data_IF_559249777212
#
_entry.id   IF_559249777212
#
_cell.length_a   1.000
_cell.length_b   1.000
_cell.length_c   1.000
_cell.angle_alpha   90.00
_cell.angle_beta   90.00
_cell.angle_gamma   90.00
#
_symmetry.space_group_name_H-M   'P 1'
#
loop_
_entity.id
_entity.type
_entity.pdbx_description
1 polymer ?
#
# COMPACT_ATOMS: atom_id res chain seq x y z
N UNK A 1 16.06 3.29 -5.70
CA UNK A 1 16.00 2.55 -4.61
C UNK A 1 14.46 1.58 -4.12
N UNK A 2 14.61 0.64 -4.13
CA UNK A 2 13.16 -0.47 -3.71
C UNK A 2 13.81 -0.61 -2.32
N UNK A 3 12.71 -0.04 -1.65
CA UNK A 3 13.24 -0.35 0.30
C UNK A 3 12.12 -2.16 0.46
N UNK A 4 13.31 -3.15 -0.02
CA UNK A 4 12.64 -4.24 0.62
C UNK A 4 12.15 -4.15 1.94
N UNK A 5 10.63 -4.47 2.45
CA UNK A 5 9.79 -4.24 3.53
C UNK A 5 10.02 -5.79 3.79
N UNK A 6 10.51 -6.24 4.84
CA UNK A 6 10.91 -7.68 5.31
C UNK A 6 8.86 -7.63 6.22
N UNK A 7 8.31 -8.87 5.42
CA UNK A 7 7.03 -9.84 5.58
C UNK A 7 7.14 -9.74 7.10
N UNK A 8 7.79 -10.48 7.60
CA UNK A 8 8.14 -10.53 9.26
C UNK A 8 7.65 -9.35 10.50
N UNK A 9 7.77 -8.36 9.51
CA UNK A 9 7.36 -7.15 10.58
C UNK A 9 6.22 -7.18 11.20
N UNK A 10 5.92 -6.91 11.82
CA UNK A 10 4.27 -6.79 12.64
C UNK A 10 3.73 -5.55 12.11
N UNK A 11 2.58 -5.66 11.72
CA UNK A 11 2.20 -4.62 10.58
C UNK A 11 0.67 -4.45 11.59
N UNK A 12 -0.02 -5.41 12.44
CA UNK A 12 -1.31 -4.78 13.17
C UNK A 12 -0.56 -5.74 14.42
N UNK A 13 -1.63 -4.92 15.48
CA UNK A 13 -1.77 -6.28 16.72
C UNK A 13 -2.73 -7.22 16.82
N UNK A 14 -2.42 -8.59 17.39
CA UNK A 14 -2.88 -9.70 17.45
C UNK A 14 -4.39 -9.38 18.19
N UNK A 15 -5.01 -10.43 18.49
CA UNK A 15 -6.48 -10.15 19.20
C UNK A 15 -5.66 -10.18 20.56
N UNK A 16 -5.37 -10.99 21.06
CA UNK A 16 -4.62 -10.43 23.14
C UNK A 16 -4.29 -9.01 22.95
N UNK A 17 -3.78 -8.71 21.91
CA UNK A 17 -2.53 -7.72 22.13
C UNK A 17 -4.32 -6.39 21.54
N UNK A 18 -4.91 -6.72 21.04
CA UNK A 18 -6.02 -6.19 20.99
C UNK A 18 -7.27 -6.01 22.04
N UNK A 19 -7.00 -6.83 23.10
CA UNK A 19 -7.97 -7.19 24.20
C UNK A 19 -7.38 -6.41 25.34
N UNK A 20 -5.94 -6.13 25.25
CA UNK A 20 -5.29 -5.03 25.89
C UNK A 20 -5.55 -3.78 25.82
N UNK A 21 -5.65 -3.24 24.42
CA UNK A 21 -6.08 -2.16 24.10
C UNK A 21 -7.43 -1.66 25.17
N UNK A 22 -8.24 -2.62 24.64
CA UNK A 22 -9.69 -2.65 24.96
C UNK A 22 -9.86 -2.39 26.69
N UNK A 23 -8.83 -3.30 27.36
CA UNK A 23 -8.59 -3.47 28.57
C UNK A 23 -8.01 -1.95 29.56
N UNK A 24 -7.31 -1.27 28.87
CA UNK A 24 -7.01 0.22 28.77
C UNK A 24 -7.91 1.32 29.97
N UNK A 25 -7.64 1.48 30.81
CA UNK A 25 -8.35 2.66 32.21
C UNK A 25 -9.47 3.29 31.27
N UNK A 26 -8.59 4.56 30.63
CA UNK A 26 -9.09 5.96 29.79
C UNK A 26 -10.50 5.26 28.59
N UNK A 27 -9.69 3.79 27.91
CA UNK A 27 -10.97 3.16 27.01
C UNK A 27 -12.32 3.18 27.54
N UNK A 28 -12.39 2.33 28.35
CA UNK A 28 -13.26 1.65 28.98
C UNK A 28 -13.67 2.76 29.89
N UNK A 29 -13.39 3.85 30.52
CA UNK A 29 -14.06 4.67 30.85
C UNK A 29 -14.83 5.32 29.79
N UNK A 30 -14.33 5.88 28.81
CA UNK A 30 -15.25 6.66 27.40
C UNK A 30 -16.34 5.77 27.30
N UNK A 31 -15.91 4.53 26.97
CA UNK A 31 -16.62 3.28 26.47
C UNK A 31 -17.83 3.37 27.70
N UNK A 32 -17.85 3.69 29.07
CA UNK A 32 -18.77 3.43 29.91
C UNK A 32 -19.34 4.67 29.45
N UNK A 33 -19.01 6.08 29.94
CA UNK A 33 -19.58 7.29 29.26
C UNK A 33 -20.49 7.00 27.73
N UNK A 34 -20.12 6.65 26.78
CA UNK A 34 -21.23 6.46 25.78
C UNK A 34 -21.84 5.56 25.39
N UNK A 35 -21.77 4.56 26.63
CA UNK A 35 -23.00 3.38 26.79
C UNK A 35 -24.13 3.98 27.60
N UNK A 36 -23.60 4.81 28.21
CA UNK A 36 -24.81 5.59 29.71
C UNK A 36 -25.51 6.85 28.92
N UNK A 37 -24.77 7.53 27.88
CA UNK A 37 -25.70 8.62 27.32
C UNK A 37 -26.50 7.93 25.76
N UNK A 38 -25.93 6.32 25.56
CA UNK A 38 -26.58 5.72 24.61
C UNK A 38 -28.01 5.46 25.21
N UNK A 39 -27.63 4.85 26.11
CA UNK A 39 -29.07 3.75 27.35
C UNK A 39 -30.09 5.11 27.35
N UNK A 40 -29.66 6.04 27.97
CA UNK A 40 -30.33 7.46 28.17
C UNK A 40 -30.89 7.71 26.83
N UNK A 41 -30.62 8.32 25.78
CA UNK A 41 -31.22 8.12 24.63
C UNK A 41 -32.19 7.54 24.07
N UNK A 42 -31.73 6.02 24.03
CA UNK A 42 -32.74 4.99 23.75
C UNK A 42 -33.38 4.97 24.84
N UNK A 43 -33.86 5.51 26.47
CA UNK A 43 -34.74 5.10 27.00
C UNK A 43 -35.74 7.00 27.28
N UNK A 44 -35.26 7.67 26.52
CA UNK A 44 -36.31 8.85 26.02
C UNK A 44 -37.24 8.90 24.91
N UNK A 45 -35.99 8.15 23.59
CA UNK A 45 -36.65 8.79 22.32
C UNK A 45 -36.51 7.53 21.81
N UNK A 46 -36.19 6.56 22.11
CA UNK A 46 -36.29 5.33 21.48
C UNK A 46 -35.00 4.74 20.42
N UNK A 47 -34.93 5.92 19.70
CA UNK A 47 -33.35 5.76 18.69
C UNK A 47 -32.55 6.80 18.51
N UNK A 48 -31.44 6.52 18.84
CA UNK A 48 -30.46 8.02 18.60
C UNK A 48 -30.59 8.61 17.47
N UNK A 49 -30.87 8.27 16.21
CA UNK A 49 -31.21 8.98 14.90
C UNK A 49 -32.33 10.26 15.89
N UNK A 50 -33.24 9.70 15.81
CA UNK A 50 -34.42 10.92 16.77
C UNK A 50 -33.97 11.89 17.22
N UNK A 51 -32.87 12.24 18.12
CA UNK A 51 -32.20 12.87 18.84
C UNK A 51 -30.95 13.74 17.96
N UNK A 52 -30.78 13.66 16.65
CA UNK A 52 -29.86 14.35 15.75
C UNK A 52 -30.40 15.60 15.90
N UNK A 53 -29.32 16.54 16.39
CA UNK A 53 -29.88 18.18 16.47
C UNK A 53 -29.91 18.64 17.94
N UNK A 54 -29.96 17.49 19.10
CA UNK A 54 -30.03 17.96 20.28
C UNK A 54 -28.74 17.98 20.87
N UNK A 55 -28.77 18.24 21.76
CA UNK A 55 -27.23 18.26 23.19
C UNK A 55 -26.91 17.27 23.27
N UNK A 56 -27.93 16.23 23.77
CA UNK A 56 -27.28 14.94 24.16
C UNK A 56 -27.30 14.36 22.70
N UNK A 57 -27.28 14.30 22.00
CA UNK A 57 -26.99 14.02 20.94
C UNK A 57 -25.30 13.81 20.30
N UNK A 58 -25.02 15.47 20.81
CA UNK A 58 -23.39 16.21 21.05
C UNK A 58 -22.61 14.90 21.15
N UNK A 59 -23.30 14.83 22.66
CA UNK A 59 -22.38 14.84 23.71
C UNK A 59 -22.67 13.16 23.58
N UNK A 60 -23.80 12.55 22.86
CA UNK A 60 -23.29 10.73 22.80
C UNK A 60 -22.22 11.00 21.46
N UNK A 61 -22.38 11.65 20.54
CA UNK A 61 -21.26 11.52 19.53
C UNK A 61 -19.74 11.60 19.92
N UNK A 62 -20.22 12.85 20.48
CA UNK A 62 -18.60 13.63 21.00
C UNK A 62 -17.94 12.08 22.15
N UNK A 63 -18.32 11.70 22.91
CA UNK A 63 -18.19 10.35 23.61
C UNK A 63 -17.45 9.62 22.67
N UNK A 64 -18.46 9.39 21.29
CA UNK A 64 -17.76 8.21 20.82
C UNK A 64 -16.61 8.56 19.94
N UNK A 65 -16.57 9.83 19.57
CA UNK A 65 -15.53 10.45 19.38
C UNK A 65 -14.13 10.17 19.57
N UNK A 66 -14.53 10.55 21.34
CA UNK A 66 -13.33 10.37 22.13
C UNK A 66 -12.98 8.96 22.68
N UNK A 67 -13.75 7.90 22.49
CA UNK A 67 -13.68 6.91 22.89
C UNK A 67 -12.88 6.28 21.29
N UNK A 68 -13.08 6.54 20.64
CA UNK A 68 -12.47 5.86 19.00
C UNK A 68 -11.03 6.44 18.83
N UNK A 69 -10.75 7.78 19.40
CA UNK A 69 -9.34 8.56 19.85
C UNK A 69 -8.64 7.98 20.40
N UNK A 70 -9.31 7.51 21.20
CA UNK A 70 -8.45 7.02 22.78
C UNK A 70 -7.45 5.41 22.30
N UNK A 71 -9.10 5.12 21.91
CA UNK A 71 -8.81 3.54 21.38
C UNK A 71 -7.57 3.63 20.22
N UNK A 72 -7.56 4.21 19.39
CA UNK A 72 -6.58 4.47 18.75
C UNK A 72 -5.02 4.43 18.64
N UNK A 73 -4.83 5.72 19.83
CA UNK A 73 -4.02 6.11 20.55
C UNK A 73 -3.22 4.94 21.31
N UNK A 74 -3.91 4.65 21.95
CA UNK A 74 -3.58 3.51 22.70
C UNK A 74 -2.99 2.17 21.77
N UNK A 75 -3.78 2.15 20.69
CA UNK A 75 -3.27 0.73 19.90
C UNK A 75 -2.05 1.35 19.14
N UNK A 76 -1.52 2.89 18.79
CA UNK A 76 -0.42 2.97 18.47
C UNK A 76 0.97 2.66 19.55
N UNK A 77 0.69 3.20 20.29
CA UNK A 77 1.58 2.90 20.85
C UNK A 77 1.90 1.56 21.48
N UNK A 78 1.20 0.76 21.42
CA UNK A 78 1.11 -0.70 21.70
C UNK A 78 1.86 -1.70 20.68
N UNK A 79 1.17 -0.76 19.24
CA UNK A 79 2.21 -1.30 18.42
C UNK A 79 3.71 -1.07 18.06
N UNK A 80 3.66 0.28 18.65
CA UNK A 80 5.37 0.97 18.44
C UNK A 80 6.11 0.10 19.71
N UNK A 81 5.50 -0.48 20.81
CA UNK A 81 6.19 -1.26 21.36
C UNK A 81 6.63 -2.61 21.43
N UNK A 82 5.56 -3.23 20.43
CA UNK A 82 5.38 -4.95 20.05
C UNK A 82 6.40 -4.12 18.78
N UNK A 83 6.22 -3.49 18.33
CA UNK A 83 7.60 -3.00 17.09
C UNK A 83 9.45 -2.83 17.62
N UNK A 84 8.97 -2.28 18.51
CA UNK A 84 10.52 -2.15 19.46
C UNK A 84 10.91 -3.92 19.87
N UNK A 85 10.34 -4.63 20.50
CA UNK A 85 10.55 -5.34 20.50
C UNK A 85 10.93 -6.31 19.90
N UNK A 86 10.17 -6.53 18.73
CA UNK A 86 10.59 -6.88 17.10
C UNK A 86 11.86 -6.69 17.14
N UNK A 87 12.32 -5.46 16.70
CA UNK A 87 13.21 -5.14 16.17
C UNK A 87 14.37 -5.29 17.08
N UNK A 88 14.57 -5.99 18.70
CA UNK A 88 15.18 -6.09 19.25
C UNK A 88 15.37 -7.35 19.67
N UNK A 89 14.81 -8.59 19.21
CA UNK A 89 14.31 -9.83 18.88
C UNK A 89 15.35 -10.36 17.41
N UNK A 90 14.37 -9.83 17.08
CA UNK A 90 14.38 -10.70 15.54
C UNK A 90 15.84 -10.43 14.70
N UNK A 91 17.00 -9.96 15.03
CA UNK A 91 18.29 -9.79 14.44
C UNK A 91 18.91 -10.94 15.34
N UNK A 92 18.91 -11.11 17.23
CA UNK A 92 18.81 -12.34 17.49
C UNK A 92 19.14 -13.37 17.28
N UNK A 93 17.68 -13.76 17.14
CA UNK A 93 16.58 -14.77 16.35
C UNK A 93 17.60 -15.37 14.60
N UNK A 94 17.76 -14.10 14.25
CA UNK A 94 18.50 -14.15 12.87
C UNK A 94 19.77 -15.09 13.02
N UNK A 95 20.75 -14.25 14.08
CA UNK A 95 21.73 -15.00 13.97
C UNK A 95 21.82 -16.19 14.92
N UNK A 96 21.15 -16.69 16.07
CA UNK A 96 21.19 -17.81 16.23
C UNK A 96 20.89 -19.16 15.16
N UNK A 97 19.80 -18.77 14.51
CA UNK A 97 19.45 -19.82 13.09
C UNK A 97 20.93 -19.64 12.23
N UNK A 98 21.64 -18.79 12.02
CA UNK A 98 22.89 -18.96 11.27
C UNK A 98 23.63 -19.53 12.00
N UNK A 99 24.03 -19.55 13.31
CA UNK A 99 25.37 -20.23 13.65
C UNK A 99 24.78 -21.63 14.10
N UNK A 100 23.06 -22.15 14.32
CA UNK A 100 22.41 -22.97 14.05
C UNK A 100 22.56 -24.32 12.52
N UNK A 101 23.62 -23.68 11.66
CA UNK A 101 23.75 -24.54 10.83
C UNK A 101 22.66 -24.35 9.64
N UNK A 102 21.87 -23.51 9.88
CA UNK A 102 20.44 -23.31 9.13
C UNK A 102 19.09 -24.71 8.93
N UNK A 103 19.42 -25.50 9.71
CA UNK A 103 18.32 -26.44 10.03
C UNK A 103 18.01 -25.83 11.02
N UNK A 104 16.53 -26.47 10.38
CA UNK A 104 15.47 -26.70 11.34
C UNK A 104 14.80 -25.02 11.48
N UNK A 105 13.53 -24.37 10.57
CA UNK A 105 12.26 -24.19 10.41
C UNK A 105 11.64 -23.69 9.53
N UNK A 106 10.99 -24.49 8.91
CA UNK A 106 9.89 -23.39 8.14
C UNK A 106 9.15 -23.28 9.45
N UNK A 107 8.89 -22.18 10.02
CA UNK A 107 8.26 -21.43 10.91
C UNK A 107 6.84 -21.28 9.97
N UNK A 108 6.06 -21.88 9.96
CA UNK A 108 4.71 -21.93 9.18
C UNK A 108 4.22 -20.71 9.82
N UNK A 109 4.57 -20.32 8.59
CA UNK A 109 3.82 -18.39 8.34
C UNK A 109 2.54 -18.66 8.15
N UNK A 110 1.80 -18.87 9.13
CA UNK A 110 -0.12 -18.79 9.34
C UNK A 110 -0.42 -18.34 8.01
N UNK A 111 -0.62 -18.33 7.01
CA UNK A 111 -0.25 -17.37 5.40
C UNK A 111 0.78 -18.38 4.58
N UNK A 112 -0.02 -19.47 3.98
CA UNK A 112 0.74 -20.58 3.35
C UNK A 112 2.29 -19.83 2.34
N UNK A 113 3.18 -20.54 2.60
CA UNK A 113 3.69 -20.60 1.11
C UNK A 113 3.07 -20.87 0.03
N UNK A 114 2.22 -20.33 -0.32
CA UNK A 114 1.88 -20.28 -1.64
C UNK A 114 3.41 -19.93 -3.02
N UNK A 115 3.12 -21.64 -3.09
CA UNK A 115 4.24 -21.35 -3.94
C UNK A 115 4.15 -20.78 -5.07
N UNK A 116 5.04 -19.63 -5.47
CA UNK A 116 5.19 -18.26 -6.09
C UNK A 116 4.73 -18.94 -7.48
N UNK A 117 4.71 -19.73 -8.05
CA UNK A 117 4.31 -20.70 -9.35
C UNK A 117 2.72 -20.50 -8.78
N UNK A 118 2.30 -21.21 -8.12
CA UNK A 118 1.00 -21.43 -8.27
C UNK A 118 -0.09 -19.92 -7.77
N UNK A 119 0.66 -18.80 -8.02
CA UNK A 119 -0.30 -17.38 -8.32
C UNK A 119 0.37 -17.15 -9.91
N UNK A 120 0.69 -17.99 -10.45
CA UNK A 120 1.12 -17.56 -12.03
C UNK A 120 -0.38 -18.05 -12.83
N UNK A 121 -0.78 -17.46 -13.41
CA UNK A 121 -1.81 -17.88 -14.33
C UNK A 121 -1.55 -18.68 -15.53
N UNK A 122 -1.78 -19.73 -16.27
CA UNK A 122 -1.25 -20.84 -16.74
C UNK A 122 0.16 -20.66 -17.78
N UNK A 123 -0.44 -18.77 -18.55
CA UNK A 123 0.53 -18.54 -19.31
C UNK A 123 1.84 -18.17 -18.65
N UNK A 124 1.52 -17.55 -18.04
CA UNK A 124 3.09 -17.41 -17.08
C UNK A 124 3.36 -18.30 -16.51
N UNK A 125 2.97 -19.32 -15.95
CA UNK A 125 3.64 -20.48 -15.80
C UNK A 125 4.46 -21.61 -17.12
N UNK A 126 3.51 -21.57 -17.96
CA UNK A 126 4.04 -21.63 -19.35
C UNK A 126 5.21 -21.46 -19.82
N UNK A 127 5.44 -19.93 -19.44
CA UNK A 127 6.37 -18.92 -20.11
C UNK A 127 7.69 -19.50 -19.33
N UNK A 128 7.61 -19.34 -17.76
CA UNK A 128 7.87 -19.71 -16.79
C UNK A 128 9.26 -20.96 -16.95
N UNK A 129 8.77 -22.35 -17.31
CA UNK A 129 9.21 -23.20 -16.67
C UNK A 129 10.46 -23.48 -18.28
N UNK A 130 10.20 -23.17 -19.49
CA UNK A 130 11.43 -22.70 -20.52
C UNK A 130 12.59 -21.75 -20.64
N UNK A 131 12.04 -20.94 -19.87
CA UNK A 131 12.93 -19.52 -19.72
C UNK A 131 13.93 -19.58 -18.42
N UNK A 132 13.34 -20.04 -17.42
CA UNK A 132 14.02 -20.58 -16.28
C UNK A 132 14.67 -21.95 -15.45
N UNK A 133 14.30 -23.01 -16.93
CA UNK A 133 15.18 -24.42 -16.91
C UNK A 133 16.28 -24.04 -17.32
N UNK A 134 17.71 -24.82 -17.06
CA UNK A 134 19.06 -24.73 -17.19
C UNK A 134 18.54 -25.91 -18.58
N UNK A 135 19.48 -25.60 -19.59
CA UNK A 135 20.14 -25.96 -20.86
C UNK A 135 20.65 -27.17 -20.59
N UNK A 136 20.48 -29.06 -20.73
CA UNK A 136 21.25 -29.63 -20.69
C UNK A 136 22.12 -29.33 -22.01
N UNK A 137 23.53 -30.37 -21.76
CA UNK A 137 24.27 -30.77 -22.64
C UNK A 137 24.35 -31.02 -24.10
N UNK A 138 22.90 -31.89 -24.11
CA UNK A 138 21.92 -31.92 -25.45
C UNK A 138 22.31 -30.77 -26.40
N UNK A 139 22.46 -30.49 -27.43
CA UNK A 139 22.12 -29.05 -28.18
C UNK A 139 20.81 -29.30 -29.05
N UNK A 140 20.28 -30.71 -29.18
CA UNK A 140 18.68 -30.89 -29.21
C UNK A 140 17.76 -30.16 -28.51
N UNK A 141 17.98 -30.50 -27.27
CA UNK A 141 17.25 -30.61 -26.33
C UNK A 141 17.29 -28.91 -26.19
N UNK A 142 18.28 -28.23 -26.22
CA UNK A 142 18.57 -26.84 -25.94
C UNK A 142 17.38 -26.01 -26.93
N UNK A 143 17.98 -26.80 -28.62
CA UNK A 143 16.77 -25.84 -29.11
C UNK A 143 15.70 -25.77 -29.04
N UNK A 144 15.05 -27.36 -28.82
CA UNK A 144 13.60 -27.84 -28.06
C UNK A 144 12.78 -26.58 -27.17
N UNK A 145 14.00 -26.06 -26.28
CA UNK A 145 13.76 -25.40 -24.72
C UNK A 145 13.38 -23.77 -25.32
N UNK A 146 14.48 -23.60 -26.32
CA UNK A 146 14.40 -22.56 -27.03
C UNK A 146 12.98 -22.17 -27.36
N UNK A 147 12.72 -22.80 -28.76
CA UNK A 147 11.52 -22.55 -29.16
C UNK A 147 10.12 -23.03 -28.33
N UNK A 148 10.44 -23.50 -27.44
CA UNK A 148 8.87 -23.46 -26.43
C UNK A 148 8.94 -22.10 -26.04
N UNK A 149 10.05 -21.82 -24.99
CA UNK A 149 10.00 -20.51 -24.59
C UNK A 149 9.76 -19.24 -25.46
N UNK A 150 9.93 -19.14 -26.94
CA UNK A 150 9.28 -18.45 -27.49
C UNK A 150 8.03 -18.61 -28.37
N UNK A 151 7.80 -19.82 -27.93
CA UNK A 151 6.07 -20.09 -28.41
C UNK A 151 5.14 -19.49 -27.28
N UNK A 152 5.77 -19.68 -25.80
CA UNK A 152 5.39 -19.95 -24.43
C UNK A 152 5.44 -18.22 -24.11
N UNK A 153 6.13 -17.27 -24.56
CA UNK A 153 6.50 -15.52 -24.47
C UNK A 153 5.22 -15.15 -25.79
N UNK A 154 5.55 -15.56 -26.90
CA UNK A 154 4.60 -15.06 -27.81
C UNK A 154 2.85 -15.47 -27.38
N UNK A 155 2.39 -16.84 -26.76
CA UNK A 155 1.62 -16.78 -26.19
C UNK A 155 1.00 -15.83 -25.29
N UNK A 156 1.76 -15.44 -24.28
CA UNK A 156 1.85 -14.78 -23.25
C UNK A 156 1.46 -12.80 -23.33
N UNK A 157 2.17 -12.45 -24.66
CA UNK A 157 2.51 -11.30 -25.38
C UNK A 157 0.69 -10.86 -25.88
N UNK A 158 0.59 -11.99 -26.63
CA UNK A 158 -1.35 -12.08 -27.18
C UNK A 158 -2.21 -11.79 -25.88
N UNK A 159 -1.70 -12.04 -24.46
CA UNK A 159 -2.60 -11.96 -23.46
C UNK A 159 -2.91 -10.79 -23.10
N UNK A 160 -3.80 -9.69 -22.80
CA UNK A 160 -3.94 -8.53 -22.31
C UNK A 160 -4.65 -8.95 -20.47
N UNK A 161 -3.49 -8.54 -19.75
CA UNK A 161 -3.98 -8.94 -18.19
C UNK A 161 -5.22 -7.74 -18.13
N UNK A 162 -5.98 -7.98 -16.78
CA UNK A 162 -6.70 -7.36 -16.38
C UNK A 162 -6.01 -6.31 -15.96
N UNK A 163 -6.60 -4.50 -16.19
CA UNK A 163 -5.50 -3.30 -15.87
C UNK A 163 -5.94 -3.34 -13.95
N UNK A 164 -4.50 -3.88 -13.58
CA UNK A 164 -4.75 -3.82 -11.93
C UNK A 164 -4.79 -2.75 -11.76
N UNK A 165 -6.02 -2.48 -10.90
CA UNK A 165 -6.20 -1.10 -10.42
C UNK A 165 -5.41 -0.33 -9.64
N UNK A 166 -4.67 0.94 -9.95
CA UNK A 166 -3.77 1.32 -9.67
C UNK A 166 -3.38 2.03 -8.27
N UNK A 167 -2.77 0.84 -8.19
CA UNK A 167 -2.44 0.85 -6.37
C UNK A 167 -1.45 2.14 -5.80
N UNK A 168 -1.02 2.84 -7.06
CA UNK A 168 -0.39 4.16 -6.91
C UNK A 168 -1.42 5.48 -7.22
N UNK A 169 -2.43 5.49 -5.96
CA UNK A 169 -3.43 6.84 -5.94
C UNK A 169 -1.51 8.16 -5.98
N UNK A 170 -2.17 8.68 -7.08
CA UNK A 170 -0.90 10.02 -7.14
C UNK A 170 -2.11 10.53 -6.36
N UNK A 171 -0.58 11.07 -5.29
CA UNK A 171 -1.25 12.22 -4.51
C UNK A 171 -1.79 13.25 -5.21
N UNK A 172 -2.94 13.44 -5.09
CA UNK A 172 -3.34 14.55 -6.03
C UNK A 172 -3.25 15.90 -5.05
N UNK A 173 -1.80 16.67 -5.26
CA UNK A 173 -1.80 17.76 -4.66
C UNK A 173 -2.70 18.99 -5.44
N UNK A 174 -3.87 18.85 -5.33
CA UNK A 174 -4.96 19.87 -6.11
C UNK A 174 -4.80 20.75 -5.13
N UNK A 175 -4.45 22.13 -5.53
CA UNK A 175 -4.67 23.37 -4.74
C UNK A 175 -5.88 23.47 -5.21
N UNK A 176 -6.48 24.07 -3.87
CA UNK A 176 -7.73 25.07 -3.90
C UNK A 176 -7.66 25.63 -4.68
N UNK A 177 -7.51 26.01 -5.39
CA UNK A 177 -7.95 27.38 -6.13
C UNK A 177 -9.59 27.48 -6.27
N UNK A 178 -9.95 28.28 -5.34
CA UNK A 178 -11.14 28.85 -5.59
C UNK A 178 -11.51 29.97 -6.98
N UNK A 179 -12.50 28.92 -7.70
CA UNK A 179 -13.06 29.82 -8.68
C UNK A 179 -14.50 30.17 -8.67
N UNK A 180 -14.62 31.70 -8.34
CA UNK A 180 -16.15 32.12 -8.55
C UNK A 180 -16.64 31.94 -10.15
N UNK A 181 -18.03 31.78 -9.67
CA UNK A 181 -18.38 31.21 -11.03
C UNK A 181 -19.49 32.81 -11.72
N UNK A 182 -19.13 33.07 -12.52
CA UNK A 182 -20.20 33.95 -13.62
C UNK A 182 -20.13 33.30 -15.26
N UNK A 183 -21.32 33.08 -15.87
CA UNK A 183 -21.44 32.41 -17.18
C UNK A 183 -21.26 33.52 -18.13
N UNK A 184 -20.49 32.71 -19.30
CA UNK A 184 -21.43 33.47 -20.23
C UNK A 184 -21.16 32.18 -21.63
N UNK A 185 -22.01 32.31 -22.53
CA UNK A 185 -22.22 31.03 -23.35
C UNK A 185 -20.93 30.83 -24.92
N UNK A 186 -21.16 30.00 -24.84
CA UNK A 186 -20.72 29.57 -27.00
C UNK A 186 -19.42 29.70 -27.27
N UNK A 187 -19.01 29.08 -27.60
CA UNK A 187 -18.52 28.79 -29.32
C UNK A 187 -17.73 27.51 -29.04
N UNK A 188 -18.09 26.24 -29.83
CA UNK A 188 -16.98 25.26 -30.30
C UNK A 188 -15.66 26.36 -31.16
N UNK A 189 -14.82 26.02 -30.76
CA UNK A 189 -13.10 25.92 -31.26
C UNK A 189 -12.16 25.18 -30.92
N UNK A 190 -12.09 24.25 -31.95
CA UNK A 190 -11.09 23.15 -31.30
C UNK A 190 -10.05 23.68 -31.50
N UNK A 191 -9.36 24.53 -30.26
CA UNK A 191 -8.00 24.69 -30.22
C UNK A 191 -7.53 23.55 -29.32
N UNK A 192 -6.72 23.17 -29.83
CA UNK A 192 -5.13 22.03 -29.53
C UNK A 192 -4.72 23.07 -28.23
N UNK A 193 -4.59 22.39 -27.04
CA UNK A 193 -3.82 22.35 -25.34
C UNK A 193 -2.98 23.82 -26.08
N UNK A 194 -3.15 24.70 -25.06
CA UNK A 194 -2.12 25.76 -25.46
C UNK A 194 -1.17 25.11 -24.21
N UNK A 195 -0.61 24.10 -24.17
CA UNK A 195 0.45 23.85 -22.99
C UNK A 195 1.95 24.58 -24.22
N UNK A 196 1.90 25.38 -23.66
CA UNK A 196 3.32 26.67 -24.28
C UNK A 196 4.40 25.51 -23.41
N UNK A 197 4.94 24.24 -24.26
CA UNK A 197 6.20 23.41 -23.68
C UNK A 197 7.68 24.26 -23.93
N UNK A 198 7.77 24.67 -22.70
CA UNK A 198 9.06 25.49 -22.90
C UNK A 198 10.36 24.41 -23.03
N UNK A 199 10.61 24.65 -24.09
CA UNK A 199 11.89 23.61 -24.61
C UNK A 199 12.36 22.98 -23.31
N UNK A 200 12.17 21.58 -23.28
CA UNK A 200 12.83 20.57 -21.66
C UNK A 200 14.56 19.81 -22.70
N UNK A 201 15.33 20.49 -21.82
CA UNK A 201 17.11 20.45 -22.38
C UNK A 201 17.37 18.54 -22.23
N UNK A 202 17.31 18.26 -23.59
CA UNK A 202 17.32 16.92 -23.28
C UNK A 202 18.86 16.56 -22.90
N UNK A 203 18.88 14.80 -23.04
CA UNK A 203 20.52 14.74 -21.82
C UNK A 203 21.67 15.18 -22.80
N UNK A 204 21.21 14.48 -24.15
CA UNK A 204 22.44 15.19 -25.43
C UNK A 204 22.72 16.78 -25.04
N UNK A 205 21.80 17.48 -24.68
CA UNK A 205 22.74 18.67 -24.60
C UNK A 205 23.16 19.03 -23.57
N UNK A 206 22.80 18.69 -22.56
CA UNK A 206 23.62 18.87 -21.54
C UNK A 206 25.05 17.94 -21.21
N UNK A 207 25.02 16.65 -22.17
CA UNK A 207 26.28 16.24 -22.24
C UNK A 207 27.73 16.68 -23.68
N UNK A 208 27.10 17.73 -24.59
CA UNK A 208 28.15 18.02 -25.52
C UNK A 208 29.27 18.92 -25.10
N UNK A 209 30.08 18.33 -25.15
CA UNK A 209 31.34 19.00 -24.98
C UNK A 209 31.59 20.10 -25.39
N UNK A 210 31.07 20.48 -26.71
CA UNK A 210 31.22 21.31 -27.80
C UNK A 210 30.41 22.82 -27.62
N UNK A 211 29.42 22.82 -26.99
CA UNK A 211 28.56 23.51 -26.24
C UNK A 211 29.42 24.58 -25.05
N UNK A 212 28.96 25.74 -25.06
CA UNK A 212 29.40 26.45 -24.01
C UNK A 212 28.23 26.11 -22.45
N UNK A 213 29.17 26.29 -21.62
CA UNK A 213 28.39 25.95 -20.35
C UNK A 213 26.79 26.85 -20.33
N UNK A 214 27.21 28.16 -20.48
CA UNK A 214 25.31 28.61 -20.21
C UNK A 214 25.01 28.58 -21.58
N UNK A 215 25.01 27.50 -22.54
CA UNK A 215 24.52 26.93 -23.38
C UNK A 215 23.76 25.69 -23.30
N UNK A 216 24.54 24.68 -22.58
CA UNK A 216 24.36 23.86 -21.36
C UNK A 216 23.27 23.87 -20.35
N UNK A 217 23.07 24.83 -19.74
CA UNK A 217 22.63 24.89 -18.62
C UNK A 217 21.47 26.81 -18.83
N UNK A 218 20.27 26.64 -18.40
CA UNK A 218 19.19 27.30 -18.64
C UNK A 218 19.32 28.07 -17.50
N UNK A 219 19.34 29.33 -17.20
CA UNK A 219 18.92 29.86 -15.50
C UNK A 219 17.54 30.41 -15.64
N UNK A 220 16.58 30.05 -14.70
CA UNK A 220 15.21 30.32 -14.63
C UNK A 220 15.06 31.76 -13.68
#
# INVERSE_FOLDING_TARGET
MTRSIDRRRPRCLNEDQLAEVCRHPEVKLLLRVRTRLAKRIRAEYGTISRTKGTKIYKDCNQAYRAHQSKKKAVAKVVLAQVKASWRKRQPLLDIANQLDGGATQKLDLEGGAVDPLAVLCDERFRAFTPLFTFATTDPSEECQRRSEAIEAVTALSRHQEPKLRELCRTRQWGKKHRATRTNMESKAATELFPVGYRATQCIFCLGNAELSIEQRMKFF
#
